data_IF_048733330881
#
_entry.id   IF_048733330881
#
_cell.length_a   1.000
_cell.length_b   1.000
_cell.length_c   1.000
_cell.angle_alpha   90.00
_cell.angle_beta   90.00
_cell.angle_gamma   90.00
#
_symmetry.space_group_name_H-M   'P 1'
#
loop_
_entity.id
_entity.type
_entity.pdbx_description
1 polymer ?
#
# COMPACT_ATOMS: atom_id res chain seq x y z
N UNK A 1 -0.81 -1.53 -16.72
CA UNK A 1 -0.56 -2.37 -15.51
C UNK A 1 -1.94 -1.86 -14.72
N UNK A 2 -2.37 -2.95 -13.13
CA UNK A 2 -3.09 -2.04 -11.87
C UNK A 2 -2.15 -1.79 -11.10
N UNK A 3 -3.12 -1.03 -10.68
CA UNK A 3 -1.91 -0.42 -9.22
C UNK A 3 -2.67 -1.12 -7.78
N UNK A 4 -1.43 -1.40 -7.02
CA UNK A 4 -2.10 -2.10 -5.71
C UNK A 4 -2.20 -0.93 -4.74
N UNK A 5 -2.78 -1.60 -3.67
CA UNK A 5 -2.97 -0.77 -2.35
C UNK A 5 -3.25 -1.96 -1.18
N UNK A 6 -1.92 -2.03 -0.52
CA UNK A 6 -1.28 -3.11 0.96
C UNK A 6 -1.73 -2.18 1.96
N UNK A 7 -3.13 -3.40 2.50
CA UNK A 7 -3.47 -3.13 3.86
C UNK A 7 -3.20 -3.79 4.78
N UNK A 8 -3.06 -3.58 5.89
CA UNK A 8 -3.09 -5.17 7.27
C UNK A 8 -4.59 -5.63 7.96
N UNK A 9 -5.72 -4.69 7.28
CA UNK A 9 -7.07 -5.38 8.13
C UNK A 9 -7.21 -4.84 9.88
N UNK A 10 -6.29 -4.26 9.86
CA UNK A 10 -5.92 -4.30 11.31
C UNK A 10 -7.44 -3.50 12.00
N UNK A 11 -7.89 -4.60 13.15
CA UNK A 11 -8.87 -4.54 14.02
C UNK A 11 -8.34 -3.56 15.49
N UNK A 12 -7.17 -3.60 15.26
CA UNK A 12 -6.35 -2.83 16.33
C UNK A 12 -5.07 -2.56 16.28
N UNK A 13 -4.57 -1.49 17.43
CA UNK A 13 -3.53 -1.12 16.68
C UNK A 13 -1.89 -1.99 16.75
N UNK A 14 -1.83 -2.60 17.57
CA UNK A 14 -1.08 -3.84 17.17
C UNK A 14 -1.09 -4.33 15.78
N UNK A 15 -1.57 -4.48 15.28
CA UNK A 15 -1.93 -4.89 13.76
C UNK A 15 -1.12 -4.43 12.78
N UNK A 16 -1.35 -3.28 12.96
CA UNK A 16 -0.70 -2.19 11.88
C UNK A 16 0.76 -2.63 11.74
N UNK A 17 1.40 -3.48 12.75
CA UNK A 17 3.14 -3.58 12.57
C UNK A 17 2.88 -5.33 11.23
N UNK A 18 1.61 -5.46 10.54
CA UNK A 18 1.71 -6.42 10.06
C UNK A 18 1.81 -5.77 8.45
N UNK A 19 2.03 -4.57 8.03
CA UNK A 19 1.95 -4.23 7.15
C UNK A 19 3.68 -4.44 6.27
N UNK A 20 4.70 -5.20 6.77
CA UNK A 20 5.67 -5.62 6.47
C UNK A 20 5.28 -6.57 6.15
N UNK A 21 4.29 -7.53 5.96
CA UNK A 21 3.98 -8.47 5.55
C UNK A 21 3.30 -8.58 3.81
N UNK A 22 2.90 -7.20 3.63
CA UNK A 22 2.22 -6.97 2.62
C UNK A 22 2.89 -6.50 1.64
N UNK A 23 4.20 -5.76 2.25
CA UNK A 23 5.47 -5.28 1.07
C UNK A 23 6.23 -6.53 0.81
N UNK A 24 6.33 -7.60 1.74
CA UNK A 24 7.16 -8.50 0.96
C UNK A 24 6.05 -9.80 -0.15
N UNK A 25 5.29 -9.74 0.52
CA UNK A 25 4.15 -10.33 -0.78
C UNK A 25 4.41 -9.74 -1.86
N UNK A 26 4.65 -8.14 -1.98
CA UNK A 26 4.19 -7.03 -2.83
C UNK A 26 5.65 -7.76 -4.00
N UNK A 27 6.80 -7.81 -3.26
CA UNK A 27 7.80 -7.60 -3.55
C UNK A 27 8.20 -9.10 -4.45
N UNK A 28 7.66 -10.30 -3.36
CA UNK A 28 7.71 -11.27 -4.18
C UNK A 28 6.89 -11.45 -5.88
N UNK A 29 5.48 -10.53 -5.80
CA UNK A 29 5.06 -10.43 -6.59
C UNK A 29 5.98 -9.39 -7.95
N UNK A 30 7.42 -8.78 -8.27
CA UNK A 30 7.45 -8.11 -8.58
C UNK A 30 6.89 -7.01 -8.72
N UNK A 31 5.71 -6.35 -7.94
CA UNK A 31 5.56 -5.24 -7.99
C UNK A 31 6.02 -3.82 -7.71
N UNK A 32 6.71 -2.97 -8.10
CA UNK A 32 7.55 -1.79 -8.33
C UNK A 32 6.89 -0.45 -6.95
N UNK A 33 7.78 0.09 -6.87
CA UNK A 33 7.10 1.32 -6.18
C UNK A 33 6.45 2.17 -6.98
N UNK A 34 6.62 2.21 -7.79
CA UNK A 34 5.66 3.15 -9.04
C UNK A 34 4.35 2.26 -8.98
N UNK A 35 3.52 1.45 -8.53
CA UNK A 35 2.73 0.68 -8.82
C UNK A 35 1.65 0.23 -7.47
N UNK A 36 2.24 0.49 -6.16
CA UNK A 36 1.97 1.09 -5.24
C UNK A 36 1.17 2.28 -4.48
N UNK A 37 0.09 2.58 -4.49
CA UNK A 37 -0.21 3.94 -4.21
C UNK A 37 0.06 3.80 -2.66
N UNK A 38 0.36 3.12 -1.90
CA UNK A 38 1.00 4.08 -0.22
C UNK A 38 2.13 4.35 -0.21
N UNK A 39 3.01 4.48 -1.16
CA UNK A 39 3.96 4.93 -2.01
C UNK A 39 4.21 6.02 -2.49
N UNK A 40 3.03 7.13 -2.84
CA UNK A 40 2.73 8.14 -3.16
C UNK A 40 2.74 9.18 -2.30
N UNK A 41 3.31 10.76 -2.35
CA UNK A 41 2.53 11.70 -1.67
C UNK A 41 1.58 11.61 -1.79
N UNK A 42 0.84 12.62 -0.46
CA UNK A 42 -0.45 12.68 -0.15
C UNK A 42 -1.31 13.65 -1.28
N UNK A 43 -0.56 14.88 -1.89
CA UNK A 43 -1.52 15.16 -2.87
C UNK A 43 -2.04 14.55 -4.46
N UNK A 44 -1.08 13.56 -4.49
CA UNK A 44 -1.04 12.62 -6.01
C UNK A 44 -2.20 11.40 -5.34
N UNK A 45 -2.13 10.73 -4.12
CA UNK A 45 -2.87 10.02 -3.41
C UNK A 45 -4.28 10.65 -3.40
N UNK A 46 -4.67 12.01 -2.78
CA UNK A 46 -5.72 12.66 -2.45
C UNK A 46 -6.34 13.00 -4.15
N UNK A 47 -5.67 13.30 -4.99
CA UNK A 47 -6.17 13.58 -6.29
C UNK A 47 -6.82 12.37 -6.64
N UNK A 48 -6.15 11.27 -6.53
CA UNK A 48 -6.57 10.17 -7.50
C UNK A 48 -7.69 9.21 -7.01
N UNK A 49 -8.08 9.65 -5.51
CA UNK A 49 -9.10 9.38 -4.57
C UNK A 49 -10.19 10.24 -5.27
N UNK A 50 -10.05 11.40 -5.44
CA UNK A 50 -10.70 12.19 -5.18
C UNK A 50 -11.27 12.59 -3.93
N UNK A 51 -10.19 13.07 -3.01
CA UNK A 51 -10.50 13.09 -1.51
C UNK A 51 -9.78 14.52 -1.22
#
# INVERSE_FOLDING_TARGET
GVKFLINTDAHQVSQMDNMLYGVAVARRGWVTKEDVVNAWDWKNFAKWFKI
#
